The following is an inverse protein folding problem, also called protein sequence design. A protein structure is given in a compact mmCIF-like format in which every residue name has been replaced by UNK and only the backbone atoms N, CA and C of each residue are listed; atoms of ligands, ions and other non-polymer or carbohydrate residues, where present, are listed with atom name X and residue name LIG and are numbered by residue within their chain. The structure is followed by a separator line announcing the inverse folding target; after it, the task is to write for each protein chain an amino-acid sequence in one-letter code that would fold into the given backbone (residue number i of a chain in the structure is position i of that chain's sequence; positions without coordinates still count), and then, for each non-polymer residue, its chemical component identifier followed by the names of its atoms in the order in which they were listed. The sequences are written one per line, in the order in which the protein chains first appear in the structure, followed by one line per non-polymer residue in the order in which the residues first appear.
data_IF_173381953672
#
_entry.id   IF_173381953672
#
_cell.length_a   1.000
_cell.length_b   1.000
_cell.length_c   1.000
_cell.angle_alpha   90.00
_cell.angle_beta   90.00
_cell.angle_gamma   90.00
#
_symmetry.space_group_name_H-M   'P 1'
#
loop_
_entity.id
_entity.type
_entity.pdbx_description
1 polymer ?
#
# COMPACT_ATOMS: atom_id res chain seq x y z
N UNK A 1 3.64 -6.45 -7.15
CA UNK A 1 2.26 -5.78 -6.38
C UNK A 1 2.92 -4.65 -5.62
N UNK A 2 3.03 -3.44 -6.20
CA UNK A 2 3.43 -2.29 -5.23
C UNK A 2 2.53 -2.29 -4.33
N UNK A 3 3.67 -1.96 -2.98
CA UNK A 3 2.79 -1.44 -1.70
C UNK A 3 2.49 0.32 -1.87
N UNK A 4 1.50 0.81 -1.66
CA UNK A 4 1.01 2.83 -1.26
C UNK A 4 1.31 2.59 0.32
N UNK A 5 2.05 3.54 0.33
CA UNK A 5 1.54 4.80 1.88
C UNK A 5 0.86 5.54 1.42
N UNK A 6 -0.50 5.98 1.92
CA UNK A 6 -1.48 6.74 2.06
C UNK A 6 -1.22 7.69 3.08
N UNK A 7 -1.62 9.02 2.98
CA UNK A 7 -1.94 10.21 4.06
C UNK A 7 -2.96 10.68 3.61
N UNK A 8 -4.15 10.59 4.98
CA UNK A 8 -5.52 11.64 4.91
C UNK A 8 -4.99 12.59 5.61
N UNK A 9 -5.23 13.93 4.65
CA UNK A 9 -4.91 15.15 5.61
C UNK A 9 -6.20 15.45 6.40
N UNK A 10 -7.23 15.03 6.37
CA UNK A 10 -8.39 15.08 7.53
C UNK A 10 -8.55 15.15 8.74
N UNK A 11 -7.20 13.66 8.70
CA UNK A 11 -7.56 13.18 10.14
C UNK A 11 -6.47 12.26 10.47
N UNK A 12 -5.21 12.86 9.85
CA UNK A 12 -3.81 12.70 9.42
C UNK A 12 -3.50 11.14 9.82
N UNK A 13 -4.21 10.40 9.35
CA UNK A 13 -4.07 8.85 9.39
C UNK A 13 -3.32 8.35 8.25
N UNK A 14 -2.09 7.37 8.41
CA UNK A 14 -1.32 6.96 7.71
C UNK A 14 -1.60 5.21 7.32
N UNK A 15 -1.96 4.69 5.99
CA UNK A 15 -2.02 3.15 5.91
C UNK A 15 -1.21 3.02 4.69
N UNK A 16 -1.29 1.54 4.72
CA UNK A 16 -0.61 0.95 3.69
C UNK A 16 -1.89 -0.17 2.45
N UNK A 17 -1.43 0.22 1.11
CA UNK A 17 -2.40 -0.57 -0.03
C UNK A 17 -1.77 -0.97 -1.21
N UNK A 18 -2.37 -1.97 -1.57
CA UNK A 18 -1.72 -3.13 -2.09
C UNK A 18 -2.67 -2.94 -3.52
N UNK A 19 -1.60 -2.04 -4.69
CA UNK A 19 -2.27 -2.07 -5.73
C UNK A 19 -1.54 -3.24 -6.99
N UNK A 20 -2.33 -4.15 -7.81
CA UNK A 20 -1.97 -4.48 -8.96
C UNK A 20 -1.66 -4.06 -10.01
N UNK A 21 -0.37 -4.34 -10.17
CA UNK A 21 0.67 -3.94 -11.42
C UNK A 21 0.36 -3.91 -12.46
N UNK A 22 -0.17 -2.67 -13.58
CA UNK A 22 -0.98 -2.98 -14.80
C UNK A 22 -2.35 -2.98 -14.68
N UNK A 23 -3.17 -2.77 -13.61
CA UNK A 23 -4.31 -2.00 -13.64
C UNK A 23 -4.20 -0.33 -14.32
N UNK A 24 -5.18 0.34 -14.07
CA UNK A 24 -5.53 1.92 -14.12
C UNK A 24 -5.30 2.18 -12.29
N UNK A 25 -4.79 2.75 -12.68
CA UNK A 25 -4.66 3.47 -10.71
C UNK A 25 -5.90 4.37 -10.56
N UNK A 26 -6.75 4.54 -9.33
CA UNK A 26 -7.94 5.02 -9.01
C UNK A 26 -7.02 6.33 -9.12
N UNK A 27 -8.39 7.06 -9.51
CA UNK A 27 -8.39 8.70 -9.74
C UNK A 27 -8.40 9.11 -8.47
N UNK A 28 -8.89 8.53 -7.37
CA UNK A 28 -8.90 9.15 -6.32
C UNK A 28 -9.09 7.94 -5.16
N UNK A 29 -8.38 8.24 -4.18
CA UNK A 29 -8.17 7.66 -3.04
C UNK A 29 -9.33 7.94 -1.58
N UNK A 30 -9.87 7.03 -0.99
CA UNK A 30 -10.86 7.20 -0.04
C UNK A 30 -10.23 7.08 1.24
N UNK A 31 -10.08 7.48 2.71
CA UNK A 31 -9.61 7.34 3.97
C UNK A 31 -10.65 6.18 4.44
N UNK A 32 -10.19 4.88 5.29
CA UNK A 32 -11.13 3.89 5.57
C UNK A 32 -11.28 4.23 7.09
N UNK A 33 -11.00 5.52 7.47
CA UNK A 33 -11.00 5.88 8.82
C UNK A 33 -12.16 7.03 9.00
N UNK A 34 -12.19 7.97 8.46
CA UNK A 34 -13.21 9.10 8.04
C UNK A 34 -13.97 9.47 6.91
N UNK A 35 -13.86 8.44 5.80
CA UNK A 35 -14.14 8.83 4.54
C UNK A 35 -13.56 10.08 3.64
N UNK A 36 -12.60 10.72 4.51
CA UNK A 36 -12.17 12.31 3.47
C UNK A 36 -12.05 11.30 2.48
N UNK A 37 -11.77 12.17 0.90
CA UNK A 37 -11.09 11.89 -0.07
C UNK A 37 -10.05 12.77 -0.62
N UNK A 38 -9.77 13.53 0.63
CA UNK A 38 -8.32 13.99 0.92
C UNK A 38 -7.11 13.14 0.99
N UNK A 39 -6.92 12.48 0.35
CA UNK A 39 -5.74 11.14 0.41
C UNK A 39 -4.81 11.70 -0.25
N UNK A 40 -3.92 11.52 -0.30
CA UNK A 40 -2.43 11.82 -0.94
C UNK A 40 -1.08 10.34 -0.79
N UNK A 41 -0.89 10.16 -1.83
CA UNK A 41 0.34 8.92 -2.07
C UNK A 41 1.39 9.54 -1.39
N UNK A 42 2.12 8.83 -0.54
CA UNK A 42 3.59 9.53 -0.18
C UNK A 42 4.65 8.81 -0.60
N UNK A 43 4.46 7.36 -0.34
CA UNK A 43 5.81 6.57 -1.41
C UNK A 43 5.06 5.52 -2.20
N UNK A 44 5.58 4.75 -3.00
CA UNK A 44 5.73 3.75 -3.24
C UNK A 44 6.93 2.23 -2.91
N UNK A 45 6.75 1.16 -2.43
CA UNK A 45 7.59 0.36 -2.35
C UNK A 45 7.11 -1.15 -2.94
N UNK A 46 8.18 -2.14 -3.28
CA UNK A 46 7.31 -3.22 -3.63
C UNK A 46 7.23 -3.60 -2.68
N UNK A 47 6.36 -4.93 -3.11
CA UNK A 47 5.37 -5.59 -1.63
C UNK A 47 6.50 -6.20 -1.02
N UNK A 48 6.89 -6.99 0.10
CA UNK A 48 7.34 -8.09 0.49
C UNK A 48 7.95 -9.17 0.15
N UNK A 49 7.06 -9.88 -0.77
CA UNK A 49 7.10 -10.91 -1.02
C UNK A 49 7.79 -10.60 -2.62
N UNK A 50 7.73 -9.75 -3.07
CA UNK A 50 8.68 -9.54 -4.83
C UNK A 50 10.35 -9.51 -3.87
N UNK A 51 10.40 -8.05 -3.10
CA UNK A 51 11.86 -8.48 -2.15
C UNK A 51 12.40 -9.49 -1.81
N UNK A 52 11.70 -10.70 -1.64
CA UNK A 52 12.26 -11.63 -0.72
C UNK A 52 12.18 -12.71 -1.89
N UNK A 53 13.98 -13.06 -2.29
CA UNK A 53 14.26 -14.55 -2.95
C UNK A 53 13.21 -15.19 -2.08
N UNK A 54 12.34 -16.12 -3.04
CA UNK A 54 11.71 -17.04 -2.17
C UNK A 54 12.43 -17.85 -1.16
N UNK A 55 12.70 -18.56 -0.24
CA UNK A 55 13.66 -18.88 0.94
C UNK A 55 14.43 -18.16 2.07
N UNK A 56 14.56 -16.47 1.55
CA UNK A 56 14.63 -15.60 2.46
C UNK A 56 14.15 -14.88 4.00
N UNK A 57 12.75 -15.63 4.41
CA UNK A 57 12.56 -15.25 6.05
C UNK A 57 11.97 -14.48 6.01
N UNK A 58 10.64 -13.84 6.03
CA UNK A 58 9.92 -13.27 6.33
C UNK A 58 8.21 -13.94 6.84
N UNK A 59 7.92 -14.86 6.03
CA UNK A 59 6.75 -15.37 5.80
C UNK A 59 6.86 -16.74 6.64
N UNK A 60 6.49 -17.04 7.44
CA UNK A 60 6.45 -17.90 8.95
C UNK A 60 6.17 -19.41 8.08
N UNK A 61 5.53 -19.68 6.74
CA UNK A 61 4.59 -20.23 6.09
C UNK A 61 5.47 -21.08 5.30
N UNK A 62 6.63 -20.61 4.91
CA UNK A 62 7.51 -21.17 3.53
C UNK A 62 9.07 -21.83 4.56
N UNK A 63 9.03 -22.89 5.13
CA UNK A 63 10.24 -23.92 5.41
C UNK A 63 11.14 -24.53 4.02
#
# INVERSE_FOLDING_TARGET
MPVYLLHCKSCDHKYETLYYKGLKLPDKWVCSRCESKDVVQVSERPHPIEEEKHGGGSCKCCF
#
